data_IF_931534189909
#
_entry.id   IF_931534189909
#
_cell.length_a   1.000
_cell.length_b   1.000
_cell.length_c   1.000
_cell.angle_alpha   90.00
_cell.angle_beta   90.00
_cell.angle_gamma   90.00
#
_symmetry.space_group_name_H-M   'P 1'
#
loop_
_entity.id
_entity.type
_entity.pdbx_description
1 polymer ?
#
# COMPACT_ATOMS: atom_id res chain seq x y z
N UNK A 1 23.65 -23.00 13.89
CA UNK A 1 22.75 -22.21 12.55
C UNK A 1 21.42 -22.57 11.96
N UNK A 2 21.86 -23.52 11.17
CA UNK A 2 21.12 -24.41 10.02
C UNK A 2 19.84 -24.87 10.37
N UNK A 3 19.80 -25.09 11.57
CA UNK A 3 19.17 -26.41 12.18
C UNK A 3 17.69 -25.43 12.83
N UNK A 4 18.48 -24.45 14.10
CA UNK A 4 17.48 -23.14 14.89
C UNK A 4 16.85 -23.02 13.65
N UNK A 5 17.08 -22.11 12.01
CA UNK A 5 16.57 -21.62 10.90
C UNK A 5 15.11 -22.39 10.70
N UNK A 6 15.92 -24.20 10.57
CA UNK A 6 14.69 -24.73 10.21
C UNK A 6 13.44 -24.58 10.89
N UNK A 7 13.82 -24.90 12.48
CA UNK A 7 12.74 -25.25 13.44
C UNK A 7 11.90 -23.90 13.80
N UNK A 8 12.60 -22.75 13.78
CA UNK A 8 11.77 -21.87 13.43
C UNK A 8 10.62 -21.37 12.30
N UNK A 9 11.17 -22.17 11.31
CA UNK A 9 10.49 -21.70 9.84
C UNK A 9 9.33 -22.62 10.19
N UNK A 10 9.62 -24.13 10.86
CA UNK A 10 8.40 -24.58 10.95
C UNK A 10 7.61 -24.12 11.32
N UNK A 11 8.10 -24.06 13.06
CA UNK A 11 7.02 -23.13 14.25
C UNK A 11 6.20 -22.31 12.89
N UNK A 12 6.61 -21.11 12.14
CA UNK A 12 5.67 -20.34 11.84
C UNK A 12 4.71 -20.77 10.69
N UNK A 13 5.74 -21.76 10.27
CA UNK A 13 4.74 -22.64 8.97
C UNK A 13 3.25 -23.73 9.80
N UNK A 14 3.60 -23.79 10.83
CA UNK A 14 2.45 -24.82 11.38
C UNK A 14 1.32 -23.65 12.26
N UNK A 15 1.68 -22.29 12.49
CA UNK A 15 0.84 -20.87 12.57
C UNK A 15 0.45 -20.34 10.93
N UNK A 16 0.32 -20.79 10.32
CA UNK A 16 -0.18 -20.41 8.95
C UNK A 16 0.89 -18.46 8.55
N UNK A 17 2.37 -18.69 8.95
CA UNK A 17 2.83 -17.35 9.39
C UNK A 17 3.61 -17.33 8.22
N UNK A 18 4.38 -16.17 7.88
CA UNK A 18 5.96 -15.70 6.57
C UNK A 18 6.76 -15.21 7.25
N UNK A 19 7.59 -15.35 6.56
CA UNK A 19 8.61 -13.90 7.05
C UNK A 19 8.44 -13.33 5.63
N UNK A 20 8.22 -12.10 5.45
CA UNK A 20 7.72 -11.30 4.80
C UNK A 20 9.39 -10.99 4.35
N UNK A 21 9.66 -10.55 2.72
CA UNK A 21 10.75 -9.77 2.76
C UNK A 21 10.63 -9.15 1.12
N UNK A 22 10.53 -7.47 2.00
CA UNK A 22 10.65 -6.14 1.44
C UNK A 22 11.51 -5.84 0.44
N UNK A 23 11.42 -5.62 -1.11
CA UNK A 23 12.77 -4.84 -1.66
C UNK A 23 11.97 -3.72 -2.98
N UNK A 24 12.91 -3.36 -3.44
CA UNK A 24 12.06 -2.13 -4.33
C UNK A 24 11.95 -2.31 -6.09
N UNK A 25 12.56 -3.78 -6.05
CA UNK A 25 12.52 -4.16 -8.27
C UNK A 25 11.70 -5.98 -7.73
N UNK A 26 11.12 -6.02 -9.01
CA UNK A 26 11.10 -7.26 -9.43
C UNK A 26 11.75 -8.34 -9.77
N UNK A 27 13.27 -8.02 -10.09
CA UNK A 27 14.11 -8.54 -10.41
C UNK A 27 15.28 -8.65 -8.60
N UNK A 28 15.23 -8.05 -7.89
CA UNK A 28 15.38 -8.23 -6.45
C UNK A 28 14.33 -9.35 -6.21
N UNK A 29 13.02 -9.24 -6.45
CA UNK A 29 11.90 -10.29 -5.79
C UNK A 29 12.56 -11.65 -6.21
N UNK A 30 12.90 -11.81 -7.59
CA UNK A 30 13.10 -12.93 -8.22
C UNK A 30 14.33 -13.82 -7.64
N UNK A 31 15.47 -12.70 -7.79
CA UNK A 31 16.67 -13.37 -7.19
C UNK A 31 16.94 -13.85 -5.94
N UNK A 32 15.88 -13.08 -5.03
CA UNK A 32 15.73 -13.48 -3.61
C UNK A 32 14.67 -14.81 -3.63
N UNK A 33 13.82 -14.83 -4.34
CA UNK A 33 12.91 -16.08 -4.82
C UNK A 33 13.99 -17.71 -4.46
N UNK A 34 14.41 -17.05 -6.18
CA UNK A 34 15.38 -18.27 -6.49
C UNK A 34 16.24 -18.50 -5.33
N UNK A 35 17.07 -17.72 -5.00
CA UNK A 35 17.90 -18.00 -3.79
C UNK A 35 17.52 -18.53 -1.94
N UNK A 36 15.88 -18.36 -1.91
CA UNK A 36 14.98 -19.34 -1.36
C UNK A 36 14.78 -20.52 -1.38
N UNK A 37 14.96 -20.88 -2.87
CA UNK A 37 14.41 -22.06 -3.28
C UNK A 37 12.63 -22.25 -3.27
N UNK A 38 12.10 -21.18 -3.54
CA UNK A 38 10.63 -20.83 -3.64
C UNK A 38 10.19 -21.01 -2.49
N UNK A 39 10.36 -21.36 -1.19
CA UNK A 39 9.99 -21.73 -0.25
C UNK A 39 9.08 -20.76 0.24
N UNK A 40 7.71 -21.97 0.20
CA UNK A 40 6.26 -20.67 0.62
C UNK A 40 6.10 -20.38 1.99
N UNK A 41 7.56 -20.63 3.19
CA UNK A 41 7.45 -19.81 4.18
C UNK A 41 7.86 -18.45 3.91
N UNK A 42 8.27 -17.94 3.20
CA UNK A 42 8.48 -16.57 2.75
C UNK A 42 7.63 -15.66 2.19
N UNK A 43 7.28 -14.70 1.96
CA UNK A 43 6.62 -13.90 0.75
C UNK A 43 7.69 -12.69 0.54
N UNK A 44 7.76 -13.11 -0.56
CA UNK A 44 9.09 -12.05 -1.37
C UNK A 44 8.37 -11.07 -2.46
N UNK A 45 8.21 -9.93 -2.18
CA UNK A 45 7.45 -8.83 -3.00
C UNK A 45 8.14 -7.08 -3.06
N UNK A 46 8.13 -6.72 -3.79
CA UNK A 46 7.83 -5.25 -4.22
C UNK A 46 7.27 -4.97 -2.89
N UNK A 47 7.80 -3.10 -2.52
CA UNK A 47 7.02 -2.57 -1.41
C UNK A 47 5.50 -2.20 -1.56
N UNK A 48 5.34 -2.03 -2.66
CA UNK A 48 3.97 -1.99 -3.73
C UNK A 48 3.28 -2.85 -3.58
N UNK A 49 3.60 -4.21 -3.73
CA UNK A 49 3.09 -5.40 -3.97
C UNK A 49 3.02 -6.06 -2.57
N UNK A 50 4.01 -5.75 -1.45
CA UNK A 50 3.33 -6.49 -0.01
C UNK A 50 2.14 -5.01 0.26
N UNK A 51 2.55 -4.02 -0.15
CA UNK A 51 1.36 -3.09 0.91
C UNK A 51 0.21 -3.58 0.15
N UNK A 52 -0.04 -3.91 -1.39
CA UNK A 52 -0.92 -4.16 -1.84
C UNK A 52 -1.85 -5.60 -1.47
N UNK A 53 -1.13 -6.58 -1.14
CA UNK A 53 -1.38 -8.10 -0.80
C UNK A 53 -2.00 -8.28 1.09
N UNK A 54 -1.45 -6.54 1.88
CA UNK A 54 -1.69 -6.47 2.81
C UNK A 54 -3.70 -5.55 2.81
N UNK A 55 -3.85 -4.92 2.00
CA UNK A 55 -4.96 -3.78 2.14
C UNK A 55 -5.83 -4.34 1.18
N UNK A 56 -5.45 -5.22 0.12
CA UNK A 56 -6.69 -6.28 -0.67
C UNK A 56 -7.43 -6.67 -0.31
N UNK A 57 -7.84 -7.17 0.68
CA UNK A 57 -9.09 -7.96 1.49
C UNK A 57 -10.12 -6.79 1.88
N UNK A 58 -9.93 -5.50 1.88
CA UNK A 58 -10.56 -4.44 2.76
C UNK A 58 -11.48 -3.71 1.86
N UNK A 59 -12.37 -4.21 0.96
CA UNK A 59 -12.92 -3.52 -0.39
C UNK A 59 -13.22 -1.98 0.41
N UNK A 60 -14.40 -2.19 1.31
CA UNK A 60 -15.20 -1.22 1.96
C UNK A 60 -14.10 -0.12 2.54
N UNK A 61 -12.76 -0.54 3.65
CA UNK A 61 -11.99 0.58 4.13
C UNK A 61 -11.41 0.92 3.06
N UNK A 62 -10.87 0.34 1.53
CA UNK A 62 -10.52 1.22 0.51
C UNK A 62 -11.69 1.67 0.13
N UNK A 63 -12.96 1.91 -0.37
CA UNK A 63 -13.79 2.60 -0.71
C UNK A 63 -14.02 4.13 0.11
N UNK A 64 -13.78 4.14 1.53
CA UNK A 64 -14.02 4.89 2.41
C UNK A 64 -13.06 6.11 2.35
N UNK A 65 -11.77 5.38 2.65
CA UNK A 65 -10.07 6.01 2.25
C UNK A 65 -10.21 6.89 1.05
N UNK A 66 -10.75 6.09 -0.06
CA UNK A 66 -10.57 7.13 -1.54
C UNK A 66 -11.78 8.09 -1.24
N UNK A 67 -13.08 8.02 -0.97
CA UNK A 67 -13.82 9.06 -0.88
C UNK A 67 -13.60 9.84 -0.13
N UNK A 68 -12.99 9.62 1.15
CA UNK A 68 -11.76 10.83 2.48
C UNK A 68 -11.41 11.61 1.31
N UNK A 69 -10.25 10.79 0.80
CA UNK A 69 -9.22 11.38 0.09
C UNK A 69 -9.67 12.28 -1.07
N UNK A 70 -9.92 11.94 -2.23
CA UNK A 70 -11.09 12.40 -3.55
C UNK A 70 -11.85 13.79 -2.87
N UNK A 71 -12.48 13.81 -1.89
CA UNK A 71 -13.37 14.71 -1.12
C UNK A 71 -12.27 16.00 -1.02
N UNK A 72 -11.74 15.50 0.28
CA UNK A 72 -9.92 16.54 0.50
C UNK A 72 -9.57 17.32 -1.20
N UNK A 73 -9.21 16.16 -1.53
CA UNK A 73 -8.02 16.90 -3.36
C UNK A 73 -8.95 17.76 -3.80
N UNK A 74 -10.53 17.34 -3.88
CA UNK A 74 -11.05 18.43 -4.70
C UNK A 74 -11.63 20.07 -3.83
N UNK A 75 -11.61 19.71 -2.70
CA UNK A 75 -11.81 21.08 -1.65
C UNK A 75 -10.80 22.19 -2.00
N UNK A 76 -9.15 21.64 -1.88
CA UNK A 76 -7.73 21.52 -1.86
C UNK A 76 -7.68 22.51 -3.32
N UNK A 77 -8.27 21.56 -4.25
CA UNK A 77 -8.16 21.94 -5.86
C UNK A 77 -9.48 23.44 -6.31
N UNK A 78 -10.30 23.27 -5.33
CA UNK A 78 -11.49 24.55 -5.83
C UNK A 78 -10.83 25.84 -4.69
N UNK A 79 -10.51 25.64 -3.95
CA UNK A 79 -9.67 26.82 -2.86
C UNK A 79 -8.55 27.05 -3.95
N UNK A 80 -7.45 26.54 -4.57
CA UNK A 80 -6.70 27.35 -5.37
C UNK A 80 -7.10 27.66 -6.79
N UNK A 81 -7.79 26.82 -7.04
CA UNK A 81 -8.92 28.07 -8.33
C UNK A 81 -9.68 29.34 -8.11
N UNK A 82 -10.27 29.32 -7.03
CA UNK A 82 -10.76 30.40 -6.44
C UNK A 82 -9.78 31.88 -6.10
N UNK A 83 -8.40 31.30 -5.30
CA UNK A 83 -7.07 32.29 -4.85
C UNK A 83 -6.36 32.20 -6.27
N UNK A 84 -6.54 31.84 -7.19
CA UNK A 84 -5.56 31.49 -8.33
C UNK A 84 -5.64 32.50 -9.35
N UNK A 85 -4.50 33.40 -9.92
CA UNK A 85 -4.24 34.13 -10.89
C UNK A 85 -5.07 33.54 -12.44
N UNK A 86 -5.81 34.14 -12.66
CA UNK A 86 -6.50 33.55 -13.99
C UNK A 86 -5.45 33.63 -15.24
N UNK A 87 -5.93 32.87 -16.22
CA UNK A 87 -5.39 33.05 -17.50
C UNK A 87 -4.14 31.88 -17.55
N UNK A 88 -3.52 31.62 -16.20
CA UNK A 88 -2.13 30.63 -15.91
C UNK A 88 -2.55 29.76 -16.63
N UNK A 89 -2.03 28.59 -17.02
CA UNK A 89 -1.75 27.14 -17.14
C UNK A 89 -2.35 26.51 -16.54
N UNK A 90 -2.21 26.60 -14.65
CA UNK A 90 -2.74 25.74 -13.80
C UNK A 90 -4.08 26.50 -13.22
N UNK A 91 -4.87 27.21 -13.61
CA UNK A 91 -6.17 27.96 -13.63
C UNK A 91 -6.75 26.84 -14.82
N UNK A 92 -6.56 26.34 -16.15
CA UNK A 92 -6.72 25.83 -17.27
C UNK A 92 -6.84 24.41 -16.45
N UNK A 93 -5.81 24.05 -15.91
CA UNK A 93 -6.13 22.69 -15.68
C UNK A 93 -6.36 21.79 -14.69
N UNK A 94 -6.46 22.79 -13.33
CA UNK A 94 -7.51 22.58 -12.30
C UNK A 94 -8.97 22.55 -12.67
N UNK A 95 -9.94 22.90 -13.27
CA UNK A 95 -11.35 22.43 -13.68
C UNK A 95 -11.34 20.92 -14.04
N UNK A 96 -10.15 20.80 -15.04
CA UNK A 96 -10.24 19.17 -15.27
C UNK A 96 -9.74 18.38 -14.56
N UNK A 97 -9.25 18.65 -13.46
CA UNK A 97 -8.79 17.82 -12.40
C UNK A 97 -9.61 17.73 -11.40
N UNK A 98 -10.48 18.67 -11.40
CA UNK A 98 -11.60 18.57 -10.45
C UNK A 98 -12.81 17.64 -10.67
N UNK A 99 -12.98 17.61 -12.15
CA UNK A 99 -13.86 17.07 -12.82
C UNK A 99 -13.67 15.30 -13.32
N UNK A 100 -12.16 15.35 -13.25
CA UNK A 100 -11.86 13.70 -12.97
C UNK A 100 -12.07 13.18 -11.86
N UNK A 101 -11.13 13.77 -10.88
CA UNK A 101 -11.51 13.11 -9.44
C UNK A 101 -12.76 13.32 -9.13
N UNK A 102 -14.10 14.09 -9.59
CA UNK A 102 -15.61 14.23 -9.23
C UNK A 102 -16.23 12.77 -9.97
N UNK A 103 -15.70 12.45 -11.00
CA UNK A 103 -16.10 11.07 -11.85
C UNK A 103 -15.33 10.42 -11.39
N UNK A 104 -14.53 10.13 -10.71
CA UNK A 104 -14.29 9.18 -9.58
C UNK A 104 -14.85 8.68 -8.61
N UNK A 105 -15.00 9.93 -7.69
CA UNK A 105 -16.00 9.92 -6.67
C UNK A 105 -17.15 9.26 -6.51
N UNK A 106 -17.67 9.96 -7.60
CA UNK A 106 -19.29 9.61 -8.14
C UNK A 106 -19.12 7.88 -9.04
N UNK A 107 -18.23 7.21 -8.85
CA UNK A 107 -18.28 6.19 -9.36
C UNK A 107 -18.09 5.03 -8.31
N UNK A 108 -17.81 5.39 -7.03
CA UNK A 108 -16.86 4.62 -6.13
C UNK A 108 -17.79 3.31 -5.45
N UNK A 109 -19.34 3.53 -5.35
CA UNK A 109 -20.59 2.93 -5.20
C UNK A 109 -20.34 1.68 -5.85
N UNK A 110 -20.34 1.88 -6.94
CA UNK A 110 -20.52 0.91 -8.44
C UNK A 110 -19.51 -0.22 -8.77
N UNK A 111 -18.39 0.93 -7.78
CA UNK A 111 -17.06 -0.61 -7.79
C UNK A 111 -17.03 -1.43 -6.47
N UNK A 112 -17.37 -2.57 -7.04
CA UNK A 112 -17.90 -3.87 -6.56
C UNK A 112 -16.13 -4.28 -5.80
N UNK A 113 -15.53 -4.23 -6.68
CA UNK A 113 -13.72 -4.43 -6.62
C UNK A 113 -12.79 -3.52 -6.96
N UNK A 114 -11.67 -3.37 -6.05
CA UNK A 114 -10.84 -2.12 -6.55
C UNK A 114 -9.64 -3.50 -6.82
N UNK A 115 -8.89 -2.84 -7.57
CA UNK A 115 -7.47 -3.69 -8.10
C UNK A 115 -6.26 -3.16 -8.16
N UNK A 116 -5.27 -3.49 -8.53
CA UNK A 116 -3.71 -2.41 -8.31
C UNK A 116 -2.76 -3.43 -9.58
N UNK A 117 -2.37 -2.93 -10.06
CA UNK A 117 -1.23 -3.05 -11.34
C UNK A 117 -0.31 -2.86 -11.33
N UNK A 118 0.83 -3.85 -10.65
CA UNK A 118 2.49 -3.04 -10.39
C UNK A 118 3.12 -2.77 -11.42
N UNK A 119 2.91 -2.48 -12.95
CA UNK A 119 3.17 -2.12 -14.39
C UNK A 119 2.83 -0.59 -14.30
N UNK A 120 1.91 -0.26 -13.34
CA UNK A 120 1.24 1.61 -13.26
C UNK A 120 0.31 1.70 -13.80
N UNK A 121 -0.04 0.60 -14.82
CA UNK A 121 -1.41 0.60 -15.94
C UNK A 121 -2.88 0.71 -15.18
N UNK A 122 -3.10 1.50 -15.77
CA UNK A 122 -4.81 1.96 -14.29
C UNK A 122 -5.82 2.15 -15.89
N UNK A 123 -6.18 1.07 -16.34
CA UNK A 123 -7.48 1.27 -16.93
C UNK A 123 -8.84 1.46 -16.36
N UNK A 124 -9.01 1.72 -15.78
CA UNK A 124 -10.11 1.92 -15.01
C UNK A 124 -10.31 2.42 -13.83
N UNK A 125 -11.50 2.88 -13.32
CA UNK A 125 -11.57 3.93 -12.14
C UNK A 125 -11.05 3.20 -10.49
N UNK A 126 -11.38 2.38 -10.86
CA UNK A 126 -11.14 0.59 -9.67
C UNK A 126 -10.01 0.45 -9.61
N UNK A 127 -9.09 1.13 -10.42
CA UNK A 127 -7.18 0.76 -10.08
C UNK A 127 -6.89 1.81 -9.11
N UNK A 128 -6.18 1.42 -8.51
CA UNK A 128 -4.99 1.80 -7.60
C UNK A 128 -4.06 2.57 -8.02
N UNK A 129 -3.50 3.25 -7.94
CA UNK A 129 -2.26 4.09 -8.23
C UNK A 129 -0.77 3.25 -7.19
N UNK A 130 0.36 3.59 -7.25
CA UNK A 130 1.45 3.55 -6.26
C UNK A 130 1.42 4.07 -5.34
N UNK A 131 0.76 5.66 -5.38
CA UNK A 131 0.54 6.72 -4.62
C UNK A 131 -0.16 6.25 -3.08
N UNK A 132 -1.48 5.62 -4.00
CA UNK A 132 -2.88 5.42 -3.57
C UNK A 132 -2.54 4.55 -2.53
N UNK A 133 -1.94 2.87 -2.69
CA UNK A 133 -1.68 1.66 -2.52
C UNK A 133 -0.96 2.12 -1.08
N UNK A 134 0.36 2.81 -1.36
CA UNK A 134 1.76 3.35 0.08
C UNK A 134 0.23 4.06 1.31
N UNK A 135 -0.02 5.23 0.54
CA UNK A 135 -0.46 6.40 1.70
C UNK A 135 -1.57 5.47 2.38
N UNK A 136 -1.89 4.95 1.52
CA UNK A 136 -3.80 4.01 2.47
C UNK A 136 -3.21 2.66 3.25
N UNK A 137 -1.92 1.83 2.80
CA UNK A 137 -1.61 1.13 3.40
C UNK A 137 -0.84 2.14 5.11
N UNK A 138 -0.12 2.97 5.03
CA UNK A 138 0.33 3.82 6.16
C UNK A 138 -0.77 4.25 6.54
N UNK A 139 -1.82 4.92 6.20
CA UNK A 139 -2.92 5.18 7.00
C UNK A 139 -3.84 4.13 7.59
N UNK A 140 -3.52 2.71 7.07
CA UNK A 140 -4.36 1.81 7.71
C UNK A 140 -3.89 1.27 8.92
N UNK A 141 -2.30 0.86 9.18
CA UNK A 141 -1.13 0.93 9.86
C UNK A 141 -1.41 1.51 10.93
N UNK A 142 -1.59 2.52 10.79
CA UNK A 142 -1.50 3.87 11.86
C UNK A 142 -2.70 4.19 13.03
N UNK A 143 -3.84 4.31 11.93
CA UNK A 143 -4.97 4.64 12.49
C UNK A 143 -5.74 3.18 12.95
N UNK A 144 -5.68 1.66 12.23
CA UNK A 144 -6.04 0.46 12.58
C UNK A 144 -5.75 -0.20 13.40
N UNK A 145 -5.59 -0.80 14.78
CA UNK A 145 -5.47 -1.77 15.38
C UNK A 145 -5.45 -2.83 15.01
N UNK A 146 -6.72 -3.16 14.16
CA UNK A 146 -6.80 -4.63 13.88
C UNK A 146 -5.83 -4.73 12.62
N UNK A 147 -5.05 -3.64 11.84
CA UNK A 147 -4.30 -3.89 10.76
C UNK A 147 -3.23 -4.25 11.21
N UNK A 148 -3.14 -3.53 11.73
CA UNK A 148 -1.21 -4.09 13.24
C UNK A 148 -1.85 -5.50 13.45
N UNK A 149 -2.51 -5.67 14.17
CA UNK A 149 -2.82 -7.15 14.51
C UNK A 149 -2.63 -8.12 13.51
N UNK A 150 -2.91 -7.89 12.57
CA UNK A 150 -3.18 -8.33 10.84
C UNK A 150 -1.65 -8.76 10.72
N UNK A 151 -1.04 -8.32 10.79
CA UNK A 151 0.67 -7.54 10.15
C UNK A 151 0.92 -8.58 10.55
N UNK A 152 1.15 -8.18 12.26
CA UNK A 152 2.04 -9.01 13.23
C UNK A 152 1.63 -10.38 12.82
N UNK A 153 0.39 -11.07 13.17
CA UNK A 153 0.19 -12.43 12.74
C UNK A 153 0.13 -12.92 11.63
N UNK A 154 0.18 -12.43 10.71
CA UNK A 154 0.48 -13.08 9.21
C UNK A 154 2.01 -12.84 8.76
N UNK A 155 2.95 -12.05 9.28
CA UNK A 155 4.37 -11.28 9.27
C UNK A 155 5.29 -11.25 10.37
N UNK A 156 5.22 -11.99 11.28
CA UNK A 156 6.20 -12.09 13.01
C UNK A 156 7.27 -11.33 12.66
N UNK A 157 7.95 -11.32 11.25
CA UNK A 157 9.49 -11.10 10.50
C UNK A 157 9.30 -10.43 9.36
N UNK A 158 9.51 -9.05 9.51
CA UNK A 158 9.73 -8.10 8.24
C UNK A 158 10.92 -7.56 8.44
N UNK A 159 11.41 -8.10 6.75
CA UNK A 159 12.74 -7.65 6.41
C UNK A 159 12.58 -6.86 5.09
N UNK A 160 13.33 -5.70 5.52
CA UNK A 160 12.93 -4.46 4.79
C UNK A 160 14.55 -3.90 4.00
N UNK A 161 14.63 -4.50 2.35
CA UNK A 161 15.72 -3.96 1.90
C UNK A 161 15.81 -3.10 1.33
N UNK A 162 16.49 -2.22 0.79
CA UNK A 162 17.19 -0.50 0.29
C UNK A 162 15.90 0.39 0.10
N UNK A 163 14.99 0.68 1.07
CA UNK A 163 14.07 1.20 1.55
C UNK A 163 13.50 2.33 2.40
N UNK A 164 14.31 3.10 2.38
CA UNK A 164 14.57 4.40 3.15
C UNK A 164 13.99 5.43 2.21
N UNK A 165 15.24 5.94 1.49
CA UNK A 165 14.71 7.19 0.18
C UNK A 165 13.49 7.39 -0.16
N UNK A 166 12.34 6.16 -0.46
CA UNK A 166 11.66 6.41 -1.35
C UNK A 166 9.89 6.53 -0.48
N UNK A 167 9.75 5.63 0.70
CA UNK A 167 9.25 5.46 1.26
C UNK A 167 8.97 5.21 2.80
N UNK A 168 9.40 6.52 3.28
CA UNK A 168 10.02 7.01 4.83
C UNK A 168 8.84 6.41 5.48
N UNK A 169 7.22 7.50 5.31
CA UNK A 169 6.22 7.76 6.31
C UNK A 169 5.71 5.96 6.33
N UNK A 170 5.90 5.01 5.51
CA UNK A 170 5.23 3.68 5.35
C UNK A 170 6.49 2.76 6.10
N UNK A 171 7.47 3.44 6.12
CA UNK A 171 8.53 2.58 7.06
C UNK A 171 8.66 2.87 8.34
N UNK A 172 8.24 4.09 8.63
CA UNK A 172 7.85 4.50 9.97
C UNK A 172 6.66 4.15 10.95
N UNK A 173 5.49 3.86 9.68
CA UNK A 173 4.53 3.25 10.30
C UNK A 173 4.84 1.80 10.75
N UNK A 174 5.71 1.40 10.12
CA UNK A 174 6.09 -0.68 10.50
C UNK A 174 7.11 0.05 11.84
N UNK A 175 7.85 1.15 11.93
CA UNK A 175 8.33 0.61 13.57
C UNK A 175 7.55 1.23 14.56
N UNK A 176 6.37 2.36 14.32
CA UNK A 176 4.78 2.38 15.32
C UNK A 176 4.29 0.67 15.45
N UNK A 177 4.08 0.80 14.53
CA UNK A 177 3.71 -0.77 14.69
C UNK A 177 4.39 -1.86 15.72
N UNK A 178 5.77 -1.92 15.15
CA UNK A 178 6.61 -2.90 15.87
C UNK A 178 6.96 -2.07 17.47
N UNK A 179 6.70 -0.49 17.81
CA UNK A 179 7.27 -0.25 18.88
C UNK A 179 5.58 -0.86 20.14
N UNK A 180 4.73 -0.83 19.34
CA UNK A 180 3.24 -1.39 20.31
C UNK A 180 3.04 -2.27 20.57
N UNK A 181 4.05 -3.37 19.99
CA UNK A 181 4.33 -4.90 20.42
C UNK A 181 5.22 -5.49 22.11
N UNK A 182 5.93 -4.01 22.41
CA UNK A 182 6.56 -4.10 23.93
C UNK A 182 5.57 -4.03 24.63
#
# INVERSE_FOLDING_TARGET
>A
MKKFRQERIQSLRLGGQKVAVITYTNAACDEIKARLDYDASFQVSTIYGFSWELIKPYQNDIRAWLRKRLLGEIAVLQEKQQKGRAGSKAALDRPRQIDAKQKRLNALERIKRFAYNPSGENPGRDFLNHAEVIAMTTTFLLERPLMQRILIRRFPILLIDESQDAHEELIDAFFQVQSAIG
#
